data_IF_186856870417
#
_entry.id   IF_186856870417
#
_cell.length_a   1.000
_cell.length_b   1.000
_cell.length_c   1.000
_cell.angle_alpha   90.00
_cell.angle_beta   90.00
_cell.angle_gamma   90.00
#
_symmetry.space_group_name_H-M   'P 1'
#
loop_
_entity.id
_entity.type
_entity.pdbx_description
1 polymer ?
#
# COMPACT_ATOMS: atom_id res chain seq x y z
N UNK A 1 -5.67 25.64 -7.84
CA UNK A 1 -6.53 24.49 -7.29
C UNK A 1 -6.74 24.95 -6.24
N UNK A 2 -6.90 26.05 -5.28
CA UNK A 2 -7.57 26.65 -4.15
C UNK A 2 -8.54 27.11 -4.81
N UNK A 3 -8.35 28.35 -5.53
CA UNK A 3 -9.60 28.84 -6.29
C UNK A 3 -10.50 28.38 -6.52
N UNK A 4 -10.94 26.60 -6.66
CA UNK A 4 -11.51 26.07 -7.44
C UNK A 4 -12.55 25.22 -6.21
N UNK A 5 -11.87 25.35 -5.22
CA UNK A 5 -12.36 25.16 -3.58
C UNK A 5 -13.20 26.43 -3.31
N UNK A 6 -12.83 27.73 -3.28
CA UNK A 6 -13.43 28.97 -3.09
C UNK A 6 -14.57 29.02 -4.10
N UNK A 7 -14.15 28.11 -5.67
CA UNK A 7 -15.71 28.76 -6.45
C UNK A 7 -16.78 27.19 -6.27
N UNK A 8 -16.40 26.22 -5.19
CA UNK A 8 -17.25 25.24 -4.79
C UNK A 8 -17.84 24.30 -5.78
N UNK A 9 -16.25 24.33 -7.19
CA UNK A 9 -15.84 22.96 -7.80
C UNK A 9 -15.62 21.96 -7.43
N UNK A 10 -14.97 22.03 -6.28
CA UNK A 10 -14.18 21.08 -5.68
C UNK A 10 -14.43 21.62 -4.01
N UNK A 11 -14.35 20.01 -3.46
CA UNK A 11 -14.61 20.52 -1.66
C UNK A 11 -13.50 20.41 -1.29
N UNK A 12 -12.28 19.35 -1.78
CA UNK A 12 -10.87 18.94 -1.05
C UNK A 12 -9.89 19.02 -1.88
N UNK A 13 -8.85 19.47 -1.47
CA UNK A 13 -7.82 19.30 -2.37
C UNK A 13 -6.79 17.66 -1.80
N UNK A 14 -6.29 17.23 -2.92
CA UNK A 14 -5.23 16.37 -2.27
C UNK A 14 -4.45 16.21 -3.38
N UNK A 15 -2.86 15.05 -3.09
CA UNK A 15 -1.51 14.92 -3.44
C UNK A 15 -1.78 13.37 -3.51
N UNK A 16 -0.51 13.36 -4.51
CA UNK A 16 -0.34 11.86 -5.24
C UNK A 16 0.83 12.29 -5.00
N UNK A 17 1.90 10.68 -4.44
CA UNK A 17 2.95 10.86 -4.31
C UNK A 17 4.20 11.86 -4.42
N UNK A 18 3.65 12.67 -3.11
CA UNK A 18 4.20 13.62 -3.00
C UNK A 18 5.09 13.42 -1.88
N UNK A 19 6.33 14.44 -2.08
CA UNK A 19 7.54 14.34 -0.83
C UNK A 19 7.37 15.30 0.13
N UNK A 20 8.24 15.08 1.20
CA UNK A 20 7.75 15.88 2.44
C UNK A 20 7.92 17.65 1.98
N UNK A 21 8.55 18.06 1.26
CA UNK A 21 8.76 19.59 1.01
C UNK A 21 7.62 20.11 0.45
N UNK A 22 7.03 18.94 -0.65
CA UNK A 22 5.91 19.18 -1.58
C UNK A 22 4.27 19.46 -0.52
N UNK A 23 4.78 18.37 -0.13
CA UNK A 23 3.15 18.05 0.80
C UNK A 23 2.86 19.59 1.73
N UNK A 24 4.29 20.21 2.47
CA UNK A 24 4.49 21.15 3.37
C UNK A 24 3.95 22.90 2.36
N UNK A 25 4.68 22.94 1.53
CA UNK A 25 4.67 23.64 0.50
C UNK A 25 2.92 24.18 0.23
N UNK A 26 2.58 22.99 -0.30
CA UNK A 26 1.15 23.16 -0.82
C UNK A 26 -0.13 23.33 0.03
N UNK A 27 0.40 22.45 1.50
CA UNK A 27 -0.48 22.63 3.49
C UNK A 27 -0.29 24.24 3.27
N UNK A 28 0.71 24.82 3.22
CA UNK A 28 0.69 26.07 3.54
C UNK A 28 -0.14 27.16 2.41
N UNK A 29 -0.34 26.51 1.18
CA UNK A 29 -1.26 27.96 0.39
C UNK A 29 -2.57 27.21 0.20
N UNK A 30 -2.88 26.28 0.76
CA UNK A 30 -4.19 25.22 1.08
C UNK A 30 -4.10 24.43 1.78
N UNK A 31 -5.51 24.10 2.83
CA UNK A 31 -4.85 22.90 3.66
C UNK A 31 -5.29 21.77 2.20
N UNK A 32 -5.08 20.83 2.46
CA UNK A 32 -4.41 18.97 1.86
C UNK A 32 -4.89 18.21 2.54
N UNK A 33 -6.21 17.82 2.27
CA UNK A 33 -6.97 16.84 2.93
C UNK A 33 -6.70 15.37 3.14
N UNK A 34 -5.54 14.85 1.62
CA UNK A 34 -5.62 13.63 1.83
C UNK A 34 -4.14 13.53 0.94
N UNK A 35 -3.18 12.42 0.84
CA UNK A 35 -2.29 11.89 0.49
C UNK A 35 -2.54 10.67 -0.28
N UNK A 36 -2.27 10.59 -1.58
CA UNK A 36 -2.47 9.09 -2.14
C UNK A 36 -0.96 8.63 -2.11
N UNK A 37 -0.48 7.41 -1.72
CA UNK A 37 0.81 6.86 -1.96
C UNK A 37 0.48 5.66 -2.00
N UNK A 38 1.46 4.60 -2.11
CA UNK A 38 1.73 3.19 -2.16
C UNK A 38 1.80 3.06 -0.86
N UNK A 39 1.25 2.21 -0.23
CA UNK A 39 1.55 1.95 1.43
C UNK A 39 0.74 0.27 1.44
N UNK A 40 1.38 -0.35 1.85
CA UNK A 40 1.10 -1.97 2.05
C UNK A 40 2.34 -2.67 3.19
N UNK A 41 2.07 -3.88 3.69
CA UNK A 41 2.85 -4.83 4.43
C UNK A 41 3.71 -4.84 3.41
N UNK A 42 4.01 -4.53 2.58
CA UNK A 42 5.35 -5.24 0.82
C UNK A 42 6.17 -3.55 0.43
N UNK A 43 5.38 -2.45 1.41
CA UNK A 43 6.01 -1.55 0.75
C UNK A 43 5.90 -0.43 2.15
N UNK A 44 6.41 -0.08 2.84
CA UNK A 44 6.75 0.92 3.98
C UNK A 44 7.86 1.70 3.94
N UNK A 45 7.78 2.14 2.87
CA UNK A 45 8.90 3.37 2.68
C UNK A 45 8.28 4.70 3.00
N UNK A 46 7.05 4.82 3.39
CA UNK A 46 6.11 6.42 3.97
C UNK A 46 6.44 6.63 5.73
N UNK A 47 6.67 4.98 6.33
CA UNK A 47 6.55 5.19 8.10
C UNK A 47 7.72 6.23 8.19
N UNK A 48 9.17 6.52 7.90
CA UNK A 48 9.96 6.96 8.81
C UNK A 48 9.41 8.70 8.56
N UNK A 49 9.06 9.03 7.73
CA UNK A 49 8.73 10.40 7.33
C UNK A 49 7.28 11.21 6.71
N UNK A 50 6.97 10.37 5.73
CA UNK A 50 5.75 10.46 5.01
C UNK A 50 4.32 10.57 6.07
N UNK A 51 4.43 9.37 6.99
CA UNK A 51 3.60 8.87 7.76
C UNK A 51 3.21 9.86 8.94
N UNK A 52 4.36 10.37 9.64
CA UNK A 52 4.54 11.12 10.42
C UNK A 52 3.69 12.84 10.04
N UNK A 53 4.35 13.30 9.27
CA UNK A 53 4.44 14.61 8.42
C UNK A 53 2.74 14.48 8.35
N UNK A 54 2.02 13.65 7.67
CA UNK A 54 0.46 13.51 7.34
C UNK A 54 -0.10 13.57 8.65
N UNK A 55 0.48 13.19 9.97
CA UNK A 55 -0.29 13.42 11.03
C UNK A 55 0.02 14.53 11.88
N UNK A 56 1.02 14.77 11.60
CA UNK A 56 1.53 16.71 12.08
C UNK A 56 1.07 17.14 11.06
N UNK A 57 0.20 17.12 9.96
CA UNK A 57 -0.46 18.10 9.46
C UNK A 57 -2.54 17.59 9.17
N UNK A 58 -2.42 17.08 9.86
CA UNK A 58 -4.29 16.48 10.06
C UNK A 58 -4.44 16.29 8.72
N UNK A 59 -3.66 15.53 7.45
CA UNK A 59 -3.62 14.65 6.37
C UNK A 59 -3.99 13.05 6.53
N UNK A 60 -5.24 12.99 5.72
CA UNK A 60 -5.48 11.54 5.74
C UNK A 60 -4.40 10.88 4.60
N UNK A 61 -4.10 9.26 4.73
CA UNK A 61 -3.33 8.97 4.26
C UNK A 61 -4.14 7.35 2.78
N UNK A 62 -4.23 7.49 1.80
CA UNK A 62 -4.86 7.19 1.06
C UNK A 62 -4.17 5.60 0.01
N UNK A 63 -3.90 4.52 1.02
CA UNK A 63 -2.87 3.51 0.03
C UNK A 63 -3.29 3.19 -1.47
N UNK A 64 -2.64 3.41 -1.98
CA UNK A 64 -2.63 2.77 -3.43
C UNK A 64 -2.03 0.86 -3.36
N UNK A 65 -2.36 0.62 -4.19
CA UNK A 65 -1.12 -0.92 -4.18
C UNK A 65 -1.90 -1.68 -3.00
N UNK A 66 -2.69 -1.37 -2.19
CA UNK A 66 -2.46 -2.27 -0.98
C UNK A 66 -2.53 -3.71 -0.73
N UNK A 67 -2.60 -4.29 -1.76
CA UNK A 67 -2.70 -6.30 -1.90
C UNK A 67 -1.19 -5.72 -2.62
N UNK A 68 -0.28 -5.24 -2.35
CA UNK A 68 1.14 -5.58 -3.11
C UNK A 68 1.05 -5.69 -4.95
N UNK A 69 0.08 -4.84 -5.51
CA UNK A 69 -0.30 -5.43 -6.97
C UNK A 69 -0.58 -6.82 -6.81
N UNK A 70 -1.47 -7.69 -6.15
CA UNK A 70 -1.43 -9.15 -5.89
C UNK A 70 -0.91 -9.78 -5.37
N UNK A 71 0.42 -9.13 -4.55
CA UNK A 71 1.60 -10.07 -4.43
C UNK A 71 0.80 -10.46 -2.86
N UNK A 72 0.57 -9.79 -1.85
CA UNK A 72 0.01 -10.80 -0.86
C UNK A 72 -1.14 -11.44 -0.81
N UNK A 73 -2.01 -11.67 -1.83
CA UNK A 73 -2.62 -12.68 -2.34
C UNK A 73 -2.61 -13.86 -2.61
N UNK A 74 -0.92 -14.12 -2.71
CA UNK A 74 -0.52 -15.68 -2.57
C UNK A 74 -0.82 -16.42 -4.22
N UNK A 75 -1.72 -15.70 -5.01
CA UNK A 75 -2.04 -16.27 -6.32
C UNK A 75 -0.71 -15.42 -7.32
N UNK A 76 0.50 -14.77 -7.39
CA UNK A 76 1.05 -14.73 -8.34
C UNK A 76 2.03 -15.63 -8.94
N UNK A 77 2.53 -15.78 -9.90
CA UNK A 77 3.46 -16.03 -10.69
C UNK A 77 4.72 -15.45 -11.01
N UNK A 78 6.29 -15.90 -10.66
CA UNK A 78 7.20 -15.35 -11.32
C UNK A 78 6.78 -14.48 -12.62
N UNK A 79 8.02 -13.46 -12.95
CA UNK A 79 8.04 -12.31 -13.81
C UNK A 79 7.97 -13.27 -15.44
N UNK A 80 8.63 -13.82 -15.34
CA UNK A 80 8.78 -15.01 -16.67
C UNK A 80 7.51 -15.58 -17.30
N UNK A 81 6.68 -15.64 -16.39
CA UNK A 81 5.28 -16.31 -16.75
C UNK A 81 4.13 -15.68 -17.06
N UNK A 82 4.38 -14.03 -16.98
CA UNK A 82 3.43 -13.12 -17.40
C UNK A 82 3.35 -12.70 -18.34
N UNK A 83 2.84 -11.96 -19.80
CA UNK A 83 3.01 -11.85 -20.88
C UNK A 83 3.92 -10.55 -20.43
N UNK A 84 4.84 -10.30 -22.05
CA UNK A 84 6.11 -9.05 -21.80
C UNK A 84 4.46 -7.68 -21.30
N UNK A 85 3.83 -7.46 -22.20
CA UNK A 85 2.19 -6.24 -21.74
C UNK A 85 1.92 -6.05 -20.38
N UNK A 86 2.19 -7.34 -19.45
CA UNK A 86 2.16 -7.19 -17.89
C UNK A 86 2.92 -6.36 -17.30
N UNK A 87 2.55 -5.77 -16.55
CA UNK A 87 3.13 -4.70 -15.50
C UNK A 87 4.30 -5.56 -15.00
N UNK A 88 3.96 -6.84 -14.20
CA UNK A 88 4.47 -7.73 -13.32
C UNK A 88 5.92 -8.11 -13.91
N UNK A 89 5.85 -8.33 -15.22
CA UNK A 89 6.89 -8.97 -16.14
C UNK A 89 8.30 -8.04 -16.20
N UNK A 90 8.14 -6.76 -16.06
CA UNK A 90 9.26 -6.25 -15.83
C UNK A 90 9.86 -5.72 -13.98
N UNK A 91 8.77 -6.08 -13.22
CA UNK A 91 8.83 -5.93 -12.05
C UNK A 91 9.86 -6.39 -10.84
N UNK A 92 11.07 -5.82 -10.47
CA UNK A 92 11.79 -6.43 -10.01
C UNK A 92 12.20 -7.34 -8.82
N UNK A 93 10.74 -7.23 -8.07
CA UNK A 93 10.55 -8.22 -6.69
C UNK A 93 9.77 -9.33 -7.86
N UNK A 94 9.47 -9.30 -8.70
CA UNK A 94 9.06 -10.70 -9.49
C UNK A 94 9.94 -11.26 -10.26
N UNK A 95 11.34 -11.02 -10.06
CA UNK A 95 12.26 -11.76 -10.80
C UNK A 95 13.07 -12.46 -9.85
N UNK A 96 13.25 -14.23 -10.25
CA UNK A 96 14.41 -15.08 -9.87
C UNK A 96 13.98 -15.08 -8.31
N UNK A 97 15.42 -15.16 -7.50
CA UNK A 97 15.72 -15.03 -6.19
C UNK A 97 14.93 -14.12 -5.14
N UNK A 98 14.85 -12.69 -6.11
CA UNK A 98 13.54 -12.01 -4.82
C UNK A 98 12.28 -12.05 -5.49
N UNK A 99 11.77 -12.98 -5.88
CA UNK A 99 10.40 -13.57 -5.92
C UNK A 99 10.00 -14.42 -5.02
N UNK A 100 11.26 -15.78 -5.48
CA UNK A 100 11.21 -16.27 -4.13
C UNK A 100 11.93 -15.81 -2.32
N UNK A 101 12.42 -15.06 -2.33
CA UNK A 101 12.15 -14.37 -0.77
C UNK A 101 11.02 -13.79 -0.72
N UNK A 102 10.85 -13.00 -1.60
CA UNK A 102 9.62 -12.25 -1.23
C UNK A 102 8.18 -13.41 -1.06
N UNK A 103 8.21 -14.55 -1.41
CA UNK A 103 6.82 -15.16 -1.62
C UNK A 103 7.38 -15.99 -0.18
N UNK A 104 8.28 -16.35 0.66
CA UNK A 104 8.34 -16.71 1.78
C UNK A 104 7.98 -15.72 3.15
N UNK A 105 8.42 -14.24 2.87
CA UNK A 105 8.12 -13.40 3.51
C UNK A 105 6.59 -13.58 3.50
N UNK A 106 6.03 -13.42 2.00
CA UNK A 106 4.63 -13.62 2.24
C UNK A 106 3.80 -14.98 2.64
N UNK A 107 4.22 -15.34 3.16
CA UNK A 107 3.61 -17.08 3.92
C UNK A 107 3.27 -16.29 5.30
N UNK A 108 3.68 -15.55 5.81
CA UNK A 108 3.16 -15.51 7.44
C UNK A 108 1.73 -14.64 7.15
N UNK A 109 1.71 -14.18 5.94
CA UNK A 109 0.17 -13.52 5.49
C UNK A 109 -0.82 -14.90 5.31
N UNK A 110 -0.23 -15.51 4.83
CA UNK A 110 -1.19 -17.03 4.52
C UNK A 110 -1.24 -17.49 5.32
N UNK A 111 -0.82 -18.02 6.03
CA UNK A 111 -0.40 -18.86 7.65
C UNK A 111 -1.52 -18.39 8.36
N UNK A 112 -1.45 -16.65 8.66
CA UNK A 112 -2.12 -15.96 9.40
C UNK A 112 -3.80 -16.01 8.85
N UNK A 113 -4.07 -16.04 7.91
CA UNK A 113 -5.14 -15.88 7.31
C UNK A 113 -6.09 -17.49 7.13
N UNK A 114 -4.91 -18.32 7.23
CA UNK A 114 -5.42 -20.13 7.66
C UNK A 114 -6.30 -20.19 9.05
N UNK A 115 -4.98 -19.51 9.79
CA UNK A 115 -5.65 -19.37 10.96
C UNK A 115 -6.86 -18.78 11.33
N UNK A 116 -7.00 -17.48 10.69
CA UNK A 116 -8.04 -16.59 10.88
C UNK A 116 -9.25 -17.14 10.23
N UNK A 117 -9.46 -17.96 9.30
CA UNK A 117 -10.03 -18.53 8.32
C UNK A 117 -10.74 -17.38 7.60
N UNK A 118 -9.86 -16.63 7.62
CA UNK A 118 -9.92 -15.30 6.37
C UNK A 118 -8.94 -15.30 5.18
N UNK A 119 -9.37 -14.26 3.91
CA UNK A 119 -8.23 -14.70 3.01
C UNK A 119 -7.13 -13.75 3.10
N UNK A 120 -6.09 -14.37 2.15
CA UNK A 120 -4.83 -13.13 2.73
C UNK A 120 -4.86 -11.67 2.05
N UNK A 121 -5.78 -11.55 1.13
CA UNK A 121 -6.25 -10.61 0.84
C UNK A 121 -7.01 -9.54 2.26
N UNK A 122 -7.64 -9.94 2.70
CA UNK A 122 -8.45 -9.73 4.17
C UNK A 122 -7.55 -9.05 5.14
N UNK A 123 -6.51 -9.97 5.49
CA UNK A 123 -5.26 -10.06 6.33
C UNK A 123 -4.43 -8.59 5.94
N UNK A 124 -4.30 -8.39 4.71
CA UNK A 124 -3.38 -7.58 3.95
C UNK A 124 -4.01 -6.10 4.51
N UNK A 125 -5.56 -5.97 4.26
CA UNK A 125 -6.06 -4.70 4.48
C UNK A 125 -6.60 -4.11 5.81
N UNK A 126 -6.77 -5.59 6.80
CA UNK A 126 -6.78 -5.70 8.08
C UNK A 126 -5.83 -4.78 8.64
N UNK A 127 -4.62 -5.26 8.64
CA UNK A 127 -3.35 -4.77 8.75
C UNK A 127 -3.35 -3.59 8.43
N UNK A 128 -3.37 -2.83 7.13
CA UNK A 128 -3.44 -1.21 6.94
C UNK A 128 -4.21 -0.34 8.05
N UNK A 129 -5.64 -1.06 7.85
CA UNK A 129 -6.65 -0.50 8.66
C UNK A 129 -6.28 -1.00 10.02
N UNK A 130 -5.58 -0.92 10.96
CA UNK A 130 -4.84 -1.39 11.89
C UNK A 130 -3.56 -0.47 12.50
N UNK A 131 -3.34 0.36 10.98
CA UNK A 131 -2.01 1.50 11.43
C UNK A 131 -2.59 2.74 11.79
N UNK A 132 -4.17 2.62 11.69
CA UNK A 132 -4.68 3.96 12.15
C UNK A 132 -6.21 4.47 11.45
N UNK A 133 -6.85 5.49 12.20
CA UNK A 133 -7.91 5.76 11.74
C UNK A 133 -7.80 6.92 10.61
N UNK A 134 -6.45 7.21 10.47
CA UNK A 134 -6.09 8.29 9.15
C UNK A 134 -5.66 7.30 7.81
N UNK A 135 -6.18 6.32 7.54
CA UNK A 135 -5.33 5.47 6.72
C UNK A 135 -6.35 4.87 6.23
N UNK A 136 -6.83 5.08 4.89
CA UNK A 136 -7.99 4.38 3.82
C UNK A 136 -7.53 4.02 2.19
N UNK A 137 -7.05 2.69 2.71
CA UNK A 137 -6.98 1.47 1.37
C UNK A 137 -8.20 1.76 0.33
N UNK A 138 -7.83 1.88 -1.28
CA UNK A 138 -8.46 1.82 -2.08
C UNK A 138 -8.26 0.02 -2.69
N UNK A 139 -8.37 -0.77 -2.10
CA UNK A 139 -8.16 -1.90 -2.87
C UNK A 139 -9.06 -2.12 -4.29
N UNK A 140 -8.18 -2.35 -5.56
CA UNK A 140 -8.87 -2.01 -6.61
C UNK A 140 -9.68 -3.49 -6.64
N UNK A 141 -10.73 -3.76 -7.91
CA UNK A 141 -11.46 -5.06 -8.20
C UNK A 141 -12.61 -4.46 -9.34
N UNK A 142 -12.56 -5.73 -10.57
CA UNK A 142 -13.68 -5.70 -11.29
C UNK A 142 -14.67 -6.75 -11.17
N UNK A 143 -14.57 -7.03 -10.01
CA UNK A 143 -15.49 -8.18 -9.80
C UNK A 143 -16.05 -8.20 -8.35
N UNK A 144 -17.75 -8.53 -8.42
CA UNK A 144 -18.29 -8.20 -6.97
C UNK A 144 -17.73 -8.90 -6.06
N UNK A 145 -17.63 -10.60 -6.11
CA UNK A 145 -16.85 -11.39 -5.01
C UNK A 145 -15.69 -10.52 -4.90
N UNK A 146 -14.67 -10.09 -5.56
CA UNK A 146 -13.52 -9.16 -4.79
C UNK A 146 -14.09 -8.28 -3.89
N UNK A 147 -15.06 -7.50 -4.39
CA UNK A 147 -15.56 -6.51 -3.77
C UNK A 147 -16.02 -7.02 -2.39
N UNK A 148 -16.66 -7.67 -2.18
CA UNK A 148 -17.28 -8.58 -1.12
C UNK A 148 -16.03 -9.08 -0.16
N UNK A 149 -15.11 -9.75 -0.82
CA UNK A 149 -14.09 -9.89 -0.09
C UNK A 149 -12.99 -9.13 0.46
N UNK A 150 -12.84 -8.15 -0.07
CA UNK A 150 -12.01 -6.50 0.28
C UNK A 150 -12.84 -6.50 1.77
N UNK A 151 -14.21 -6.31 1.49
CA UNK A 151 -15.23 -5.23 2.86
C UNK A 151 -14.66 -6.62 3.89
N UNK A 152 -15.01 -7.74 3.54
CA UNK A 152 -14.87 -8.57 4.85
C UNK A 152 -13.47 -8.43 5.58
N UNK A 153 -12.86 -7.76 5.25
CA UNK A 153 -11.60 -7.42 6.19
C UNK A 153 -11.48 -6.59 7.39
N UNK A 154 -12.89 -5.83 7.07
CA UNK A 154 -13.31 -4.81 8.49
C UNK A 154 -13.58 -5.64 9.27
N UNK A 155 -13.87 -6.82 9.09
CA UNK A 155 -13.98 -7.93 10.27
C UNK A 155 -13.26 -8.76 10.83
N UNK A 156 -12.05 -8.02 10.01
CA UNK A 156 -11.08 -9.33 10.75
C UNK A 156 -10.04 -8.46 11.72
N UNK A 157 -10.03 -9.04 12.59
CA UNK A 157 -9.43 -8.14 14.05
C UNK A 157 -8.20 -8.65 14.30
N UNK A 158 -7.23 -8.01 13.99
CA UNK A 158 -5.39 -8.57 14.19
C UNK A 158 -4.93 -7.87 15.56
N UNK A 159 -4.22 -9.21 16.70
CA UNK A 159 -3.61 -8.29 17.96
C UNK A 159 -2.13 -7.83 17.80
N UNK A 160 -2.18 -7.40 18.72
CA UNK A 160 -0.76 -6.92 18.66
C UNK A 160 0.16 -7.89 18.14
N UNK A 161 0.57 -8.62 18.74
CA UNK A 161 1.22 -10.16 17.99
C UNK A 161 1.28 -10.42 17.10
N UNK A 162 -0.19 -10.34 16.62
CA UNK A 162 -0.30 -10.54 14.79
C UNK A 162 0.47 -9.12 14.06
N UNK A 163 0.26 -8.11 14.56
CA UNK A 163 0.48 -7.21 13.72
C UNK A 163 1.83 -7.20 14.03
N UNK A 164 2.47 -7.44 14.68
CA UNK A 164 4.09 -7.40 15.38
C UNK A 164 5.00 -8.72 14.48
N UNK A 165 4.32 -9.79 13.75
CA UNK A 165 4.89 -11.18 13.17
C UNK A 165 4.37 -10.35 11.81
N UNK A 166 3.56 -9.68 11.11
CA UNK A 166 3.26 -9.45 9.94
C UNK A 166 4.64 -8.03 9.62
N UNK A 167 4.67 -7.41 10.86
CA UNK A 167 5.92 -6.18 10.43
C UNK A 167 7.42 -7.12 10.27
N UNK A 168 7.76 -7.95 11.40
CA UNK A 168 8.90 -8.27 11.15
C UNK A 168 8.85 -9.55 9.87
N UNK A 169 7.89 -9.95 9.78
CA UNK A 169 8.00 -11.32 8.46
C UNK A 169 8.39 -10.61 7.30
N UNK A 170 7.89 -8.95 6.79
CA UNK A 170 7.43 -8.27 6.10
C UNK A 170 7.93 -6.87 5.83
N UNK A 171 9.27 -6.75 6.59
CA UNK A 171 10.07 -5.15 7.30
C UNK A 171 10.29 -4.97 6.14
N UNK A 172 11.14 -3.89 5.90
CA UNK A 172 11.42 -3.02 4.71
C UNK A 172 12.83 -3.98 4.56
N UNK A 173 13.66 -4.46 5.34
CA UNK A 173 14.63 -5.23 5.05
C UNK A 173 14.89 -6.91 4.31
N UNK A 174 13.35 -7.31 5.12
CA UNK A 174 12.76 -8.28 4.58
C UNK A 174 12.63 -8.56 2.83
N UNK A 175 11.84 -7.53 2.64
CA UNK A 175 11.22 -7.49 1.28
C UNK A 175 12.37 -7.42 0.01
N UNK A 176 12.87 -8.47 -0.95
CA UNK A 176 13.56 -8.07 -1.76
C UNK A 176 13.63 -7.47 -3.23
N UNK A 177 14.15 -6.78 -3.70
CA UNK A 177 14.35 -5.67 -4.74
C UNK A 177 13.61 -4.90 -4.53
N UNK A 178 13.87 -3.70 -5.79
CA UNK A 178 13.41 -2.40 -5.92
C UNK A 178 11.83 -2.31 -5.67
N UNK A 179 11.44 -1.42 -5.37
CA UNK A 179 9.67 -1.58 -5.65
C UNK A 179 9.83 -1.20 -7.02
N UNK A 180 10.40 -0.45 -7.78
CA UNK A 180 10.25 -0.26 -8.91
C UNK A 180 11.47 -0.20 -9.61
N UNK A 181 10.85 -0.12 -11.16
CA UNK A 181 12.54 0.22 -12.15
C UNK A 181 13.49 1.62 -12.06
N UNK A 182 14.63 1.49 -12.37
CA UNK A 182 15.17 3.10 -12.00
C UNK A 182 14.49 3.97 -12.55
N UNK A 183 14.20 3.61 -14.05
CA UNK A 183 12.85 4.90 -15.12
C UNK A 183 11.91 5.24 -14.38
N UNK A 184 11.36 4.26 -13.27
CA UNK A 184 9.98 4.28 -12.41
C UNK A 184 10.36 5.21 -11.37
N UNK A 185 11.04 4.75 -11.21
CA UNK A 185 11.58 5.64 -9.46
C UNK A 185 12.20 6.98 -9.58
N UNK A 186 12.52 7.66 -10.94
CA UNK A 186 12.67 8.67 -11.30
C UNK A 186 11.76 9.87 -11.19
N UNK A 187 10.44 8.86 -11.40
CA UNK A 187 9.47 9.69 -11.64
C UNK A 187 8.67 10.19 -9.45
N UNK A 188 8.73 9.59 -8.85
CA UNK A 188 8.53 9.77 -7.45
C UNK A 188 9.11 10.46 -6.70
N UNK A 189 8.23 11.79 -6.65
CA UNK A 189 8.57 12.68 -5.34
C UNK A 189 9.56 12.28 -4.30
N UNK A 190 10.23 13.03 -3.89
CA UNK A 190 10.74 12.24 -2.51
C UNK A 190 11.22 13.28 -1.35
#
# INVERSE_FOLDING_TARGET
MSDLVSEGKVRFLGLSEAGEQTIRRAHAVHPITALQSEYSLWERNLEPRIIPLLRELGIGLVPFAPLGRGFLTGSVKPAEEYPESDYRHNDPRYKGENFDANMRAASAVRELAGQKGATPGQIALAWLLHKGPDIVPIPGTNKRTHLEDNVGAVAVSLSDEEMSGLDAALSPENVAGPRYTEKQMAQVDR
#
